data_IF_606797027320
#
_entry.id   IF_606797027320
#
_cell.length_a   1.000
_cell.length_b   1.000
_cell.length_c   1.000
_cell.angle_alpha   90.00
_cell.angle_beta   90.00
_cell.angle_gamma   90.00
#
_symmetry.space_group_name_H-M   'P 1'
#
loop_
_entity.id
_entity.type
_entity.pdbx_description
1 polymer ?
#
# COMPACT_ATOMS: atom_id res chain seq x y z
N UNK A 1 1.25 -6.44 -5.55
CA UNK A 1 2.24 -5.95 -4.90
C UNK A 1 2.55 -7.17 -4.36
N UNK A 2 3.86 -6.76 -3.56
CA UNK A 2 4.80 -7.95 -3.31
C UNK A 2 5.21 -7.86 -1.60
N UNK A 3 4.89 -8.68 -0.84
CA UNK A 3 5.45 -9.03 0.29
C UNK A 3 6.69 -9.41 0.71
N UNK A 4 7.79 -8.85 0.76
CA UNK A 4 9.45 -9.60 0.58
C UNK A 4 9.49 -10.09 2.43
N UNK A 5 8.79 -9.44 3.22
CA UNK A 5 8.82 -9.89 4.67
C UNK A 5 8.23 -11.48 5.21
N UNK A 6 9.03 -11.42 6.32
CA UNK A 6 8.59 -13.10 6.94
C UNK A 6 6.95 -12.55 7.87
N UNK A 7 6.65 -11.48 7.91
CA UNK A 7 5.45 -10.82 8.32
C UNK A 7 3.95 -10.72 7.66
N UNK A 8 2.88 -11.06 8.50
CA UNK A 8 1.69 -11.25 7.65
C UNK A 8 1.29 -8.97 7.33
N UNK A 9 1.42 -8.44 6.61
CA UNK A 9 1.05 -7.36 6.34
C UNK A 9 -0.73 -6.91 5.97
N UNK A 10 -1.35 -6.06 6.86
CA UNK A 10 -2.76 -5.66 6.37
C UNK A 10 -2.92 -4.17 5.85
N UNK A 11 -3.34 -4.34 4.91
CA UNK A 11 -3.74 -3.45 3.92
C UNK A 11 -4.83 -3.05 3.83
N UNK A 12 -5.33 -1.54 4.39
CA UNK A 12 -6.84 -0.98 4.90
C UNK A 12 -6.94 0.27 3.88
N UNK A 13 -6.13 0.49 3.32
CA UNK A 13 -6.39 1.66 1.98
C UNK A 13 -5.19 2.05 0.94
N UNK A 14 -5.82 2.25 0.17
CA UNK A 14 -5.13 2.74 -1.45
C UNK A 14 -5.29 4.13 -1.77
N UNK A 15 -5.01 5.24 -1.46
CA UNK A 15 -5.67 6.60 -2.40
C UNK A 15 -4.20 7.64 -2.49
N UNK A 16 -4.67 8.53 -2.89
CA UNK A 16 -3.86 9.52 -3.55
C UNK A 16 -3.24 10.64 -2.25
N UNK A 17 -4.24 10.40 -1.19
CA UNK A 17 -4.17 10.90 -0.09
C UNK A 17 -4.04 10.25 1.58
N UNK A 18 -4.55 10.63 2.87
CA UNK A 18 -4.27 10.01 3.93
C UNK A 18 -5.86 9.81 3.66
N UNK A 19 -6.91 10.13 3.06
CA UNK A 19 -8.44 9.81 3.24
C UNK A 19 -8.80 8.47 2.50
N UNK A 20 -9.75 7.83 4.13
CA UNK A 20 -9.75 6.29 3.96
C UNK A 20 -10.57 6.19 2.28
N UNK A 21 -10.59 5.35 1.54
CA UNK A 21 -11.86 5.04 0.67
C UNK A 21 -12.47 3.77 0.98
N UNK A 22 -13.78 4.20 1.02
CA UNK A 22 -14.84 3.36 1.86
C UNK A 22 -15.29 1.98 1.06
N UNK A 23 -14.78 2.05 -0.19
CA UNK A 23 -15.05 0.53 -0.95
C UNK A 23 -13.67 -0.29 -0.65
N UNK A 24 -12.89 0.39 -0.23
CA UNK A 24 -11.49 -0.69 -0.70
C UNK A 24 -11.62 -1.75 0.55
N UNK A 25 -11.93 -2.62 -0.35
CA UNK A 25 -11.42 -4.26 0.40
C UNK A 25 -10.38 -4.14 1.27
N UNK A 26 -10.18 -4.84 2.87
CA UNK A 26 -9.37 -5.04 3.50
C UNK A 26 -8.27 -6.02 2.96
N UNK A 27 -7.01 -6.16 2.93
CA UNK A 27 -6.39 -7.53 1.99
C UNK A 27 -5.26 -7.63 3.02
N UNK A 28 -5.20 -8.79 3.10
CA UNK A 28 -4.01 -9.71 4.25
C UNK A 28 -3.13 -10.03 2.89
N UNK A 29 -1.83 -9.43 3.44
CA UNK A 29 -0.40 -10.01 1.98
C UNK A 29 0.25 -10.42 2.94
N UNK A 30 0.28 -12.28 2.83
CA UNK A 30 0.90 -13.07 3.01
C UNK A 30 2.04 -12.46 3.20
N UNK A 31 3.50 -13.28 4.51
CA UNK A 31 4.56 -13.61 3.97
C UNK A 31 5.48 -13.99 2.99
N UNK A 32 6.34 -13.31 2.23
CA UNK A 32 6.87 -13.53 1.30
C UNK A 32 5.67 -14.02 -0.59
N UNK A 33 4.55 -12.96 -0.17
CA UNK A 33 3.90 -14.05 -0.81
C UNK A 33 3.47 -12.38 -1.87
N UNK A 34 2.46 -12.91 -2.86
CA UNK A 34 2.12 -11.42 -4.01
C UNK A 34 0.54 -11.49 -3.65
N UNK A 35 -0.10 -10.32 -3.61
CA UNK A 35 -1.51 -9.92 -3.84
C UNK A 35 -1.72 -9.28 -5.18
N UNK A 36 -2.51 -8.86 -5.76
CA UNK A 36 -3.49 -8.41 -6.53
C UNK A 36 -4.17 -7.35 -6.33
N UNK A 37 -4.16 -5.53 -6.59
CA UNK A 37 -5.21 -4.79 -5.78
C UNK A 37 -5.16 -4.16 -6.75
N UNK A 38 -6.51 -3.76 -7.46
CA UNK A 38 -7.08 -2.51 -8.48
C UNK A 38 -6.97 -1.07 -7.50
N UNK A 39 -6.43 -0.75 -8.18
CA UNK A 39 -6.44 0.70 -8.04
C UNK A 39 -7.54 1.29 -8.45
N UNK A 40 -8.56 2.21 -7.58
CA UNK A 40 -9.25 3.17 -8.12
C UNK A 40 -9.32 3.33 -9.23
N UNK A 41 -7.64 4.35 -9.71
CA UNK A 41 -7.63 5.12 -11.06
C UNK A 41 -5.93 4.35 -11.44
N UNK A 42 -6.42 3.62 -12.50
CA UNK A 42 -4.94 3.06 -12.74
C UNK A 42 -3.73 4.04 -13.55
N UNK A 43 -4.40 5.45 -13.69
CA UNK A 43 -3.71 6.68 -14.14
C UNK A 43 -2.57 6.95 -13.10
N UNK A 44 -2.69 6.85 -11.85
CA UNK A 44 -2.14 7.33 -10.66
C UNK A 44 -0.95 6.70 -10.24
N UNK A 45 0.26 7.92 -10.80
CA UNK A 45 1.66 7.83 -10.26
C UNK A 45 2.10 7.74 -8.43
N UNK A 46 1.61 8.42 -8.14
CA UNK A 46 1.65 8.77 -6.57
C UNK A 46 0.29 8.01 -5.83
N UNK A 47 0.45 7.16 -4.82
CA UNK A 47 -0.29 7.19 -4.07
C UNK A 47 0.12 6.52 -2.61
N UNK A 48 -0.72 6.30 -1.62
CA UNK A 48 -0.77 6.01 -0.28
C UNK A 48 -1.07 4.60 0.18
N UNK A 49 -0.18 3.88 0.49
CA UNK A 49 -1.16 2.64 0.94
C UNK A 49 -1.10 2.84 2.44
N UNK A 50 -2.11 2.37 2.97
CA UNK A 50 -2.34 2.22 4.59
C UNK A 50 -1.99 1.01 4.80
N UNK A 51 -1.63 0.73 5.97
CA UNK A 51 -1.30 -0.12 6.59
C UNK A 51 -1.26 -0.49 8.68
N UNK A 52 -1.93 -1.47 8.78
CA UNK A 52 -1.81 -1.53 10.56
C UNK A 52 -0.06 -2.27 11.05
N UNK A 53 0.19 -1.24 12.02
CA UNK A 53 1.51 -2.42 12.43
C UNK A 53 0.81 -3.12 13.89
N UNK A 54 2.38 -3.75 13.92
CA UNK A 54 1.74 -4.75 15.09
C UNK A 54 0.78 -4.05 16.35
N UNK A 55 1.28 -2.57 16.72
CA UNK A 55 0.35 -2.28 18.38
C UNK A 55 -0.75 -1.79 17.47
N UNK A 56 -1.46 -2.09 15.73
CA UNK A 56 -2.43 -1.88 15.79
C UNK A 56 -2.81 -0.09 14.98
N UNK A 57 -1.61 0.40 15.18
CA UNK A 57 -1.27 2.05 14.69
C UNK A 57 -1.97 1.79 13.01
N UNK A 58 -1.97 2.90 12.23
CA UNK A 58 -2.93 2.92 10.95
C UNK A 58 -1.29 3.42 10.53
N UNK A 59 -0.83 3.41 9.41
CA UNK A 59 0.00 3.55 9.57
C UNK A 59 0.36 4.08 7.84
N UNK A 60 0.86 4.49 7.40
CA UNK A 60 1.38 5.22 5.61
C UNK A 60 2.21 5.25 4.81
N UNK A 61 2.30 4.11 3.80
CA UNK A 61 3.59 3.96 3.34
C UNK A 61 2.99 5.10 1.72
N UNK A 62 3.87 6.17 1.41
CA UNK A 62 4.01 6.81 -0.32
C UNK A 62 4.60 6.48 -0.98
N UNK A 63 4.07 5.89 -2.16
CA UNK A 63 4.76 4.99 -3.40
C UNK A 63 4.79 6.34 -4.32
N UNK A 64 5.74 5.83 -5.64
CA UNK A 64 5.84 6.65 -6.68
C UNK A 64 6.10 5.94 -7.89
N UNK A 65 5.59 5.65 -8.54
CA UNK A 65 5.76 5.33 -9.70
C UNK A 65 6.68 5.69 -11.16
N UNK A 66 7.11 5.05 -12.07
CA UNK A 66 7.58 6.07 -12.95
C UNK A 66 7.59 5.01 -14.29
N UNK A 67 6.65 5.93 -14.92
CA UNK A 67 6.40 5.18 -16.30
C UNK A 67 5.89 3.33 -16.34
N UNK A 68 6.93 2.78 -16.79
CA UNK A 68 6.66 1.29 -16.77
C UNK A 68 7.47 0.20 -16.02
N UNK A 69 7.89 1.01 -14.79
CA UNK A 69 8.92 0.72 -13.96
C UNK A 69 8.10 0.19 -12.40
N UNK A 70 7.82 -0.78 -12.13
CA UNK A 70 7.46 -0.49 -10.73
C UNK A 70 7.42 0.42 -9.43
N UNK A 71 6.06 0.52 -8.82
CA UNK A 71 6.57 1.38 -7.96
C UNK A 71 7.62 1.22 -6.98
N UNK A 72 7.93 2.73 -5.90
CA UNK A 72 8.47 2.11 -5.34
C UNK A 72 8.19 3.17 -3.98
N UNK A 73 9.02 2.60 -3.10
CA UNK A 73 8.46 3.23 -1.77
C UNK A 73 9.19 4.84 -1.52
N UNK A 74 8.77 5.73 -1.09
CA UNK A 74 9.59 7.12 -0.65
C UNK A 74 9.67 6.89 0.17
N UNK A 75 11.05 7.17 0.42
CA UNK A 75 11.31 7.49 2.32
C UNK A 75 10.72 8.64 2.82
N UNK A 76 10.25 7.65 4.25
CA UNK A 76 9.38 8.47 5.09
C UNK A 76 10.86 9.67 5.86
N UNK A 77 9.72 11.02 5.78
CA UNK A 77 10.73 11.95 6.62
C UNK A 77 11.18 11.35 8.01
N UNK A 78 12.14 11.63 8.31
CA UNK A 78 12.37 11.08 10.06
C UNK A 78 11.76 11.99 11.00
#
# INVERSE_FOLDING_TARGET
>A
MSNPTPFNIVITNINVDQSKDKDFPEVLVAPFSDSTVTLKNPAWNSFEVAYIDDFGGLKFNKYQCAAAQPCQLLPQAK
#
